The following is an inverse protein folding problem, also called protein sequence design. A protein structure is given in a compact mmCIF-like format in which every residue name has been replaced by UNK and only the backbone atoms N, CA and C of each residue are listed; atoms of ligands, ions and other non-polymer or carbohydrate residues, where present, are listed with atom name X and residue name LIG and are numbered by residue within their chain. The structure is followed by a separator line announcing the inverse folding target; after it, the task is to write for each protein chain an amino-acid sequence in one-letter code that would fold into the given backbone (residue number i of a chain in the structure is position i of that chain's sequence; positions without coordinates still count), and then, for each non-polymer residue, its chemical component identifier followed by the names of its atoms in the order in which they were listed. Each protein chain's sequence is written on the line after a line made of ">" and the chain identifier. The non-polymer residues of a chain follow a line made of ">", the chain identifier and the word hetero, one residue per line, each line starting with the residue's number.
data_IF_438087643025
#
_entry.id   IF_438087643025
#
_cell.length_a   1.000
_cell.length_b   1.000
_cell.length_c   1.000
_cell.angle_alpha   90.00
_cell.angle_beta   90.00
_cell.angle_gamma   90.00
#
_symmetry.space_group_name_H-M   'P 1'
#
loop_
_entity.id
_entity.type
_entity.pdbx_description
1 polymer ?
#
# COMPACT_ATOMS: atom_id res chain seq x y z
N UNK A 1 9.31 -20.71 -20.97
CA UNK A 1 8.59 -20.56 -21.70
C UNK A 1 8.06 -20.33 -20.24
N UNK A 2 7.77 -19.73 -18.81
CA UNK A 2 6.77 -20.23 -18.12
C UNK A 2 6.39 -18.88 -17.20
N UNK A 3 6.63 -17.57 -17.82
CA UNK A 3 6.41 -16.40 -16.84
C UNK A 3 5.11 -16.15 -16.45
N UNK A 4 4.52 -16.29 -17.28
CA UNK A 4 2.69 -15.93 -17.10
C UNK A 4 2.22 -17.58 -16.43
N UNK A 5 3.00 -18.32 -16.18
CA UNK A 5 2.10 -19.32 -15.01
C UNK A 5 3.14 -19.09 -13.64
N UNK A 6 4.28 -18.44 -13.60
CA UNK A 6 4.44 -17.77 -12.24
C UNK A 6 3.72 -16.43 -12.02
N UNK A 7 3.26 -15.07 -13.29
CA UNK A 7 2.61 -14.24 -12.42
C UNK A 7 1.49 -14.46 -11.96
N UNK A 8 0.38 -15.23 -12.40
CA UNK A 8 -1.05 -15.97 -12.07
C UNK A 8 -0.91 -16.39 -10.87
N UNK A 9 0.07 -17.20 -10.43
CA UNK A 9 0.10 -18.00 -9.51
C UNK A 9 0.56 -17.27 -8.19
N UNK A 10 1.40 -16.03 -8.44
CA UNK A 10 1.53 -15.43 -7.25
C UNK A 10 0.44 -13.90 -7.06
N UNK A 11 -0.24 -13.82 -8.22
CA UNK A 11 -1.32 -12.83 -7.78
C UNK A 11 -2.25 -14.09 -7.54
N UNK A 12 -2.44 -15.00 -7.32
CA UNK A 12 -3.69 -15.84 -7.16
C UNK A 12 -3.34 -16.05 -5.26
N UNK A 13 -1.81 -16.21 -4.96
CA UNK A 13 -1.65 -15.76 -3.35
C UNK A 13 -2.09 -14.68 -2.87
N UNK A 14 -1.64 -13.61 -3.81
CA UNK A 14 -2.31 -12.05 -3.38
C UNK A 14 -3.11 -11.81 -3.36
N UNK A 15 -4.36 -12.32 -3.94
CA UNK A 15 -5.97 -12.30 -4.14
C UNK A 15 -6.58 -12.19 -2.71
N UNK A 16 -5.89 -12.69 -1.61
CA UNK A 16 -6.33 -13.01 0.15
C UNK A 16 -6.44 -11.22 0.32
N UNK A 17 -5.32 -10.89 0.44
CA UNK A 17 -4.90 -9.35 0.57
C UNK A 17 -5.05 -8.80 -0.44
N UNK A 18 -5.26 -8.53 -1.67
CA UNK A 18 -6.21 -7.54 -2.36
C UNK A 18 -7.74 -7.72 -2.42
N UNK A 19 -7.79 -8.58 -1.71
CA UNK A 19 -9.45 -8.75 -1.06
C UNK A 19 -9.67 -8.00 0.34
N UNK A 20 -9.00 -8.40 1.33
CA UNK A 20 -8.89 -7.36 1.94
C UNK A 20 -8.86 -5.79 1.86
N UNK A 21 -7.70 -5.15 0.92
CA UNK A 21 -7.81 -4.06 0.43
C UNK A 21 -9.03 -3.46 -0.20
N UNK A 22 -9.75 -4.33 -0.68
CA UNK A 22 -10.93 -4.02 -1.24
C UNK A 22 -11.94 -3.55 -0.58
N UNK A 23 -11.99 -4.90 0.60
CA UNK A 23 -13.24 -4.43 2.04
C UNK A 23 -12.10 -3.44 2.93
N UNK A 24 -11.07 -2.76 2.59
CA UNK A 24 -10.74 -1.52 3.21
C UNK A 24 -11.12 -0.68 2.75
N UNK A 25 -11.32 -0.47 1.16
CA UNK A 25 -11.82 0.40 0.51
C UNK A 25 -13.35 1.04 0.64
N UNK A 26 -13.41 -0.10 0.61
CA UNK A 26 -15.24 -0.48 0.66
C UNK A 26 -15.64 0.32 2.33
N UNK A 27 -14.81 -0.47 3.27
CA UNK A 27 -15.11 0.54 4.71
C UNK A 27 -14.75 1.60 5.04
N UNK A 28 -13.78 2.11 4.13
CA UNK A 28 -13.41 3.87 4.30
C UNK A 28 -14.68 4.91 3.52
N UNK A 29 -15.09 3.86 2.24
CA UNK A 29 -16.00 4.57 1.48
C UNK A 29 -17.63 4.54 2.36
N UNK A 30 -17.93 3.70 2.99
CA UNK A 30 -18.67 3.50 4.61
C UNK A 30 -18.44 4.80 5.42
N UNK A 31 -17.71 4.79 5.45
CA UNK A 31 -16.75 6.07 6.91
C UNK A 31 -17.16 7.40 6.50
N UNK A 32 -16.88 7.80 5.06
CA UNK A 32 -16.37 8.75 4.47
C UNK A 32 -16.75 8.80 3.28
N UNK A 33 -17.68 9.10 2.39
CA UNK A 33 -17.82 8.74 0.81
C UNK A 33 -16.99 9.94 0.22
N UNK A 34 -16.19 11.13 0.96
CA UNK A 34 -14.98 11.84 0.30
C UNK A 34 -13.85 11.05 -0.55
N UNK A 35 -13.85 11.31 -1.28
CA UNK A 35 -12.27 10.76 -2.07
C UNK A 35 -11.37 11.03 -1.99
N UNK A 36 -10.87 12.01 -1.07
CA UNK A 36 -9.89 12.97 -0.36
C UNK A 36 -9.34 11.45 0.15
N UNK A 37 -9.64 11.02 1.25
CA UNK A 37 -9.33 9.79 2.20
C UNK A 37 -8.91 8.77 1.67
N UNK A 38 -9.45 8.02 0.76
CA UNK A 38 -9.21 7.08 -0.36
C UNK A 38 -7.85 7.67 -0.96
N UNK A 39 -7.53 8.56 -1.42
CA UNK A 39 -7.05 9.25 -2.67
C UNK A 39 -5.87 9.02 -1.68
N UNK A 40 -6.04 9.90 -0.46
CA UNK A 40 -4.20 9.59 0.71
C UNK A 40 -4.44 8.49 1.17
N UNK A 41 -5.03 7.18 1.73
CA UNK A 41 -4.50 6.30 1.52
C UNK A 41 -3.83 4.95 0.30
N UNK A 42 -4.32 5.50 -0.39
CA UNK A 42 -4.04 4.81 -1.86
C UNK A 42 -2.37 5.75 -2.08
N UNK A 43 -2.01 6.82 -1.86
CA UNK A 43 -1.09 7.58 -2.21
C UNK A 43 -0.05 7.19 -1.30
N UNK A 44 -0.64 7.08 0.37
CA UNK A 44 0.41 6.75 1.44
C UNK A 44 0.94 5.17 0.88
N UNK A 45 0.07 4.23 0.63
CA UNK A 45 0.46 3.22 0.13
C UNK A 45 1.97 2.71 -1.19
N UNK A 46 1.25 3.55 -2.01
CA UNK A 46 2.17 3.45 -3.22
C UNK A 46 3.46 4.09 -2.40
N UNK A 47 3.30 5.55 -2.13
CA UNK A 47 4.54 6.05 -1.61
C UNK A 47 5.50 5.29 -0.52
N UNK A 48 4.95 4.91 0.35
CA UNK A 48 5.36 4.00 1.20
C UNK A 48 6.17 2.94 0.80
N UNK A 49 5.76 2.09 -0.47
CA UNK A 49 5.82 1.03 -1.12
C UNK A 49 7.09 1.14 -2.30
N UNK A 50 6.84 2.33 -2.75
CA UNK A 50 8.18 2.33 -4.00
C UNK A 50 8.86 3.41 -3.74
N UNK A 51 9.07 4.19 -2.19
CA UNK A 51 10.02 5.09 -1.94
C UNK A 51 10.74 4.82 -0.80
N UNK A 52 9.54 4.78 0.41
CA UNK A 52 10.35 5.15 1.51
C UNK A 52 10.84 3.19 2.11
N UNK A 53 10.00 2.31 1.28
CA UNK A 53 10.26 1.04 1.65
C UNK A 53 11.59 0.68 1.11
N UNK A 54 11.99 0.83 -0.54
CA UNK A 54 13.76 1.04 -0.67
C UNK A 54 14.39 1.73 -0.04
N UNK A 55 14.08 3.15 0.17
CA UNK A 55 14.55 4.02 1.16
C UNK A 55 15.54 3.59 2.65
N UNK A 56 14.37 2.99 3.53
CA UNK A 56 14.46 2.33 4.34
C UNK A 56 15.82 1.16 4.39
N UNK A 57 15.49 0.01 3.46
CA UNK A 57 15.97 -1.13 2.76
C UNK A 57 17.51 -0.75 2.80
N UNK A 58 17.87 0.35 2.12
CA UNK A 58 19.38 0.64 1.47
C UNK A 58 19.87 1.32 3.08
N UNK A 59 19.44 2.22 3.71
CA UNK A 59 20.00 2.60 4.83
C UNK A 59 20.22 1.35 5.82
N UNK A 60 19.48 0.24 5.86
CA UNK A 60 19.77 -0.36 6.82
C UNK A 60 21.20 -1.18 6.41
N UNK A 61 20.94 -1.49 4.86
CA UNK A 61 22.24 -1.98 4.21
C UNK A 61 23.88 -1.26 4.28
N UNK A 62 23.56 -0.25 3.75
CA UNK A 62 24.64 1.03 4.10
C UNK A 62 25.42 1.29 5.38
N UNK A 63 24.17 1.61 6.29
CA UNK A 63 24.91 1.34 7.73
C UNK A 63 25.34 0.36 8.37
N UNK A 64 25.12 -1.49 8.04
CA UNK A 64 25.83 -2.33 7.92
C UNK A 64 24.92 -2.37 9.62
N UNK A 65 23.90 -2.06 9.87
CA UNK A 65 23.18 -2.27 11.20
C UNK A 65 22.50 -3.49 10.97
N UNK A 66 22.25 -3.95 9.98
CA UNK A 66 21.62 -5.26 9.74
C UNK A 66 22.89 -6.78 10.46
N UNK A 67 23.87 -6.49 10.50
CA UNK A 67 24.78 -7.68 11.20
C UNK A 67 24.51 -7.35 12.93
N UNK A 68 24.09 -6.19 13.56
CA UNK A 68 24.28 -5.61 14.86
C UNK A 68 23.03 -6.03 15.67
N UNK A 69 22.04 -6.15 14.83
CA UNK A 69 20.75 -6.18 15.40
C UNK A 69 19.50 -7.07 15.29
N UNK A 70 19.84 -8.41 14.79
CA UNK A 70 19.41 -9.54 14.62
C UNK A 70 17.81 -9.41 13.47
N UNK A 71 17.77 -8.33 12.77
CA UNK A 71 16.61 -7.97 12.06
C UNK A 71 15.59 -7.20 13.04
N UNK A 72 15.63 -6.94 14.26
CA UNK A 72 14.34 -6.58 14.99
C UNK A 72 14.54 -4.55 14.54
N UNK A 73 15.84 -4.12 14.37
CA UNK A 73 15.83 -2.86 13.63
C UNK A 73 14.68 -2.29 12.63
N UNK A 74 14.22 -3.09 11.75
CA UNK A 74 13.80 -3.21 10.47
C UNK A 74 12.14 -2.31 11.10
N UNK A 75 11.55 -2.66 12.08
CA UNK A 75 10.47 -2.18 12.31
C UNK A 75 10.50 -0.13 12.52
N UNK A 76 11.47 -0.23 13.97
CA UNK A 76 11.75 1.11 14.32
C UNK A 76 11.88 1.93 13.26
N UNK A 77 13.12 1.48 12.15
CA UNK A 77 13.70 2.51 11.16
C UNK A 77 12.19 2.83 10.10
N UNK A 78 11.88 1.84 9.71
CA UNK A 78 10.62 2.16 9.32
C UNK A 78 9.23 3.32 9.79
N UNK A 79 9.06 2.62 11.12
CA UNK A 79 8.22 3.55 11.77
C UNK A 79 8.76 5.07 11.89
N UNK A 80 10.24 5.40 12.15
CA UNK A 80 10.85 6.96 12.48
C UNK A 80 10.56 7.70 11.11
N UNK A 81 11.13 6.78 9.65
CA UNK A 81 10.99 7.55 8.61
C UNK A 81 9.68 7.97 8.10
N UNK A 82 8.71 7.16 8.42
CA UNK A 82 7.33 7.42 8.12
C UNK A 82 6.99 8.66 8.51
N UNK A 83 6.80 8.13 9.94
CA UNK A 83 6.15 9.20 10.77
C UNK A 83 6.83 10.57 10.19
N UNK A 84 8.09 10.66 10.72
CA UNK A 84 9.14 12.02 9.83
C UNK A 84 8.37 12.50 8.40
N UNK A 85 8.58 12.10 7.36
CA UNK A 85 8.02 12.30 6.52
C UNK A 85 6.31 12.57 6.03
N UNK A 86 5.65 11.79 7.04
CA UNK A 86 4.15 12.34 7.12
C UNK A 86 4.08 13.35 7.79
N UNK A 87 4.77 13.59 9.36
CA UNK A 87 4.58 15.19 10.03
C UNK A 87 5.24 16.23 8.65
N UNK A 88 6.10 15.29 8.09
CA UNK A 88 6.51 17.36 7.39
C UNK A 88 5.58 17.46 6.01
N UNK A 89 4.88 16.41 5.75
CA UNK A 89 3.77 16.74 4.51
C UNK A 89 2.61 17.42 5.24
N UNK A 90 2.09 16.97 6.59
CA UNK A 90 1.40 17.58 7.74
C UNK A 90 1.26 18.88 7.96
N UNK A 91 2.56 19.34 8.12
CA UNK A 91 3.40 20.74 8.35
C UNK A 91 3.27 21.80 6.79
N UNK A 92 3.12 21.06 5.97
CA UNK A 92 3.09 21.55 4.54
C UNK A 92 1.33 21.96 4.01
N UNK A 93 0.67 20.80 4.06
CA UNK A 93 -0.34 20.82 3.73
C UNK A 93 -1.81 20.91 4.70
N UNK A 94 -1.21 21.16 6.39
CA UNK A 94 -2.15 21.54 7.05
C UNK A 94 -3.22 19.79 7.66
N UNK A 95 -2.87 19.05 7.42
CA UNK A 95 -3.65 17.75 6.73
C UNK A 95 -4.68 17.64 8.33
N UNK A 96 -6.28 17.20 8.07
CA UNK A 96 -6.78 17.04 9.42
C UNK A 96 -6.52 15.58 10.11
N UNK A 97 -7.03 15.29 11.16
CA UNK A 97 -6.69 14.76 12.08
C UNK A 97 -6.48 13.34 11.32
N UNK A 98 -7.92 13.08 10.55
CA UNK A 98 -7.75 11.52 10.70
C UNK A 98 -7.17 11.35 9.08
N UNK A 99 -6.97 12.29 8.09
CA UNK A 99 -6.12 12.34 7.10
C UNK A 99 -4.58 11.80 7.60
N UNK A 100 -4.06 12.59 8.39
CA UNK A 100 -2.71 12.49 9.14
C UNK A 100 -2.97 10.91 9.72
N UNK A 101 -3.55 10.68 10.39
CA UNK A 101 -4.07 8.85 10.79
C UNK A 101 -4.05 8.12 9.40
N UNK A 102 -4.68 8.06 8.62
CA UNK A 102 -4.68 7.45 7.24
C UNK A 102 -3.59 7.19 6.91
N UNK A 103 -2.29 9.06 6.66
CA UNK A 103 -1.58 8.78 5.62
C UNK A 103 -0.66 7.98 6.41
N UNK A 104 -0.46 8.34 8.11
CA UNK A 104 0.97 7.43 8.61
C UNK A 104 0.54 5.68 8.56
N UNK A 105 -0.96 5.18 8.64
CA UNK A 105 -1.39 4.00 8.76
C UNK A 105 -0.45 3.59 7.58
N UNK A 106 -0.98 4.07 6.35
CA UNK A 106 -1.51 3.51 5.01
C UNK A 106 0.24 3.68 4.39
N UNK A 107 1.02 4.86 4.89
CA UNK A 107 2.32 4.89 4.36
C UNK A 107 3.39 3.86 5.35
N UNK A 108 3.40 3.63 6.63
CA UNK A 108 3.53 2.43 7.31
C UNK A 108 3.37 1.09 6.94
N UNK A 109 2.11 0.71 6.65
CA UNK A 109 1.62 -0.57 5.63
C UNK A 109 2.72 -0.65 4.46
N UNK A 110 2.22 0.46 3.69
CA UNK A 110 3.43 0.44 2.64
C UNK A 110 5.23 0.35 2.38
N UNK A 111 5.38 1.05 3.39
CA UNK A 111 6.87 1.07 3.98
C UNK A 111 7.37 -0.18 3.79
N UNK A 112 6.67 -0.83 5.23
CA UNK A 112 7.13 -2.46 5.85
C UNK A 112 6.93 -3.43 4.06
N UNK A 113 6.14 -3.33 3.68
CA UNK A 113 5.89 -4.23 2.29
C UNK A 113 6.63 -3.83 1.26
N UNK A 114 7.31 -2.64 0.78
CA UNK A 114 8.35 -2.01 0.21
C UNK A 114 9.34 -2.59 0.90
N UNK A 115 9.89 -2.29 1.99
CA UNK A 115 11.21 -2.91 2.75
C UNK A 115 11.10 -4.34 2.33
N UNK A 116 10.59 -4.78 2.57
CA UNK A 116 10.42 -6.42 2.07
C UNK A 116 10.66 -7.20 0.83
N UNK A 117 10.35 -6.42 -0.14
CA UNK A 117 10.07 -6.65 -1.63
C UNK A 117 11.48 -6.12 -2.21
N UNK A 118 12.03 -4.98 -1.68
CA UNK A 118 13.12 -4.40 -1.99
C UNK A 118 14.41 -5.57 -1.19
N UNK A 119 14.31 -5.87 -0.08
CA UNK A 119 15.14 -6.98 0.29
C UNK A 119 15.22 -8.64 -0.21
N UNK A 120 14.01 -8.74 -0.55
CA UNK A 120 13.79 -9.80 -1.36
C UNK A 120 14.24 -9.72 -2.66
N UNK A 121 14.09 -8.82 -3.39
CA UNK A 121 14.84 -8.43 -4.87
C UNK A 121 16.23 -8.35 -4.90
N UNK A 122 17.16 -7.75 -3.52
CA UNK A 122 18.14 -7.56 -3.50
C UNK A 122 19.13 -9.23 -2.69
N UNK A 123 18.14 -10.15 -2.63
CA UNK A 123 18.92 -11.61 -2.31
C UNK A 123 18.32 -12.42 -3.51
N UNK A 124 17.26 -11.72 -4.12
CA UNK A 124 17.18 -12.54 -5.50
C UNK A 124 17.77 -12.18 -6.61
N UNK A 125 18.32 -10.81 -6.55
CA UNK A 125 19.40 -10.31 -7.62
C UNK A 125 20.70 -11.68 -7.99
N UNK A 126 20.99 -12.15 -7.11
CA UNK A 126 22.14 -13.12 -7.28
C UNK A 126 21.12 -14.93 -8.07
N UNK A 127 19.96 -15.01 -8.07
CA UNK A 127 18.85 -15.92 -8.96
C UNK A 127 18.29 -15.29 -9.93
N UNK A 128 19.13 -14.93 -11.38
CA UNK A 128 18.34 -15.02 -12.60
C UNK A 128 16.66 -15.43 -12.93
N UNK A 129 16.04 -14.39 -12.59
CA UNK A 129 14.38 -14.95 -12.66
C UNK A 129 13.67 -14.24 -12.76
N UNK A 130 13.91 -12.92 -11.53
CA UNK A 130 12.41 -11.85 -11.02
C UNK A 130 11.82 -10.54 -12.02
N UNK A 131 10.81 -10.58 -12.42
CA UNK A 131 10.25 -9.99 -13.12
C UNK A 131 10.26 -8.60 -12.16
N UNK A 132 11.02 -7.51 -12.89
CA UNK A 132 11.10 -6.27 -12.48
C UNK A 132 9.85 -5.35 -11.82
N UNK A 133 8.81 -5.98 -12.76
CA UNK A 133 8.08 -5.56 -13.59
C UNK A 133 6.89 -5.46 -12.16
N UNK A 134 7.21 -6.94 -11.32
CA UNK A 134 6.16 -7.33 -10.42
C UNK A 134 6.22 -6.35 -9.21
N UNK A 135 7.76 -5.73 -8.68
CA UNK A 135 7.63 -4.59 -8.04
C UNK A 135 6.94 -3.51 -7.81
N UNK A 136 6.86 -3.32 -9.57
CA UNK A 136 5.97 -1.58 -9.59
C UNK A 136 4.17 -1.87 -9.83
N UNK A 137 3.75 -2.97 -10.49
CA UNK A 137 2.57 -3.45 -10.59
C UNK A 137 1.69 -3.85 -9.58
N UNK A 138 2.55 -4.27 -8.22
CA UNK A 138 2.07 -4.72 -7.38
C UNK A 138 1.40 -3.14 -6.54
N UNK A 139 1.96 -2.35 -5.97
CA UNK A 139 1.58 -1.53 -5.51
C UNK A 139 0.03 -0.69 -6.25
N UNK A 140 0.52 -1.30 -8.10
CA UNK A 140 -0.73 -0.30 -8.53
C UNK A 140 -2.04 -1.49 -8.48
N UNK A 141 -1.73 -2.68 -8.15
CA UNK A 141 -2.95 -3.67 -8.11
C UNK A 141 -3.46 -3.10 -6.51
N UNK A 142 -2.70 -3.31 -5.45
CA UNK A 142 -3.11 -2.31 -4.35
C UNK A 142 -3.96 -1.53 -4.23
N UNK A 143 -3.43 -0.29 -5.19
CA UNK A 143 -4.38 1.20 -4.94
C UNK A 143 -5.59 0.84 -5.87
N UNK A 144 -5.45 0.12 -6.73
CA UNK A 144 -7.02 -0.23 -7.63
C UNK A 144 -7.93 -1.14 -7.20
N UNK A 145 -7.56 -2.35 -6.08
CA UNK A 145 -8.01 -2.63 -5.57
C UNK A 145 -9.14 -1.88 -4.28
N UNK A 146 -8.27 -0.61 -3.88
CA UNK A 146 -8.59 0.25 -2.93
C UNK A 146 -9.79 0.92 -3.60
N UNK A 147 -9.43 1.70 -4.84
CA UNK A 147 -10.53 2.52 -5.43
C UNK A 147 -11.79 1.75 -5.72
N UNK A 148 -11.25 0.33 -6.52
CA UNK A 148 -12.37 -0.47 -7.22
C UNK A 148 -13.61 -0.89 -5.44
N UNK A 149 -13.18 -1.20 -4.58
CA UNK A 149 -13.80 -0.91 -3.13
C UNK A 149 -14.74 0.06 -2.90
N UNK A 150 -13.88 1.23 -3.08
CA UNK A 150 -14.79 2.50 -3.29
C UNK A 150 -15.62 2.73 -4.58
N UNK A 151 -15.77 2.50 -5.29
CA UNK A 151 -16.27 2.40 -6.61
C UNK A 151 -17.49 1.76 -6.55
N UNK A 152 -17.44 0.56 -5.88
CA UNK A 152 -18.56 -0.28 -5.91
C UNK A 152 -19.57 -0.36 -4.59
N UNK A 153 -19.37 0.79 -3.76
CA UNK A 153 -20.32 1.17 -2.62
C UNK A 153 -20.68 2.22 -3.45
N UNK A 154 -20.30 3.72 -4.30
CA UNK A 154 -21.02 4.28 -4.97
C UNK A 154 -22.34 3.57 -5.72
N UNK A 155 -21.80 2.13 -6.39
CA UNK A 155 -22.31 1.98 -7.82
C UNK A 155 -23.60 0.86 -6.87
N UNK A 156 -23.48 0.49 -5.31
CA UNK A 156 -24.29 0.00 -4.38
C UNK A 156 -25.21 1.31 -4.13
N UNK A 157 -25.06 2.19 -3.81
CA UNK A 157 -25.59 3.41 -3.37
C UNK A 157 -26.49 4.21 -4.43
N UNK A 158 -26.18 4.66 -5.36
CA UNK A 158 -26.75 4.71 -6.66
C UNK A 158 -27.89 3.71 -7.23
N UNK A 159 -27.55 2.46 -7.22
CA UNK A 159 -28.78 1.30 -7.86
C UNK A 159 -29.98 0.99 -6.86
N UNK A 160 -29.41 1.38 -5.24
CA UNK A 160 -30.52 1.38 -4.45
C UNK A 160 -31.43 2.87 -4.85
N UNK A 161 -30.85 3.48 -4.61
CA UNK A 161 -31.43 4.85 -5.00
C UNK A 161 -32.73 4.73 -6.19
N UNK A 162 -31.82 4.57 -7.48
CA UNK A 162 -32.80 3.50 -8.72
C UNK A 162 -34.12 3.04 -8.52
N UNK A 163 -34.01 1.76 -7.66
CA UNK A 163 -34.96 1.11 -7.60
C UNK A 163 -35.81 1.81 -6.14
N UNK A 164 -35.74 2.47 -5.47
CA UNK A 164 -36.03 2.99 -4.60
C UNK A 164 -37.18 4.16 -5.34
N UNK A 165 -36.93 4.28 -6.17
CA UNK A 165 -37.05 5.66 -7.00
C UNK A 165 -38.25 5.03 -8.04
N UNK A 166 -38.02 3.37 -8.84
CA UNK A 166 -39.05 2.82 -9.25
C UNK A 166 -40.28 1.83 -8.98
N UNK A 167 -40.06 2.32 -7.34
CA UNK A 167 -41.26 1.63 -6.48
C UNK A 167 -42.02 2.31 -5.65
N UNK A 168 -41.72 4.10 -6.29
CA UNK A 168 -42.80 5.05 -5.79
C UNK A 168 -43.17 5.79 -7.09
#
# INVERSE_FOLDING_TARGET
>A
MDALASFSSRLRLARAFLGSCFAAGFLLALWDPHPRLILTAAIGITTGMLVLGPNTAAAIYTLGLQRILDGYLRWPLCVVMVLSSVYMLDYLFAWENTQFALASFSALLGTILGHDASLAVLKLKNTSGLDHWMVLLFPLFIALALLAGYSSFGFAAGSYQFAAALLR
#
